data_IF_453713692902
#
_entry.id   IF_453713692902
#
_cell.length_a   1.000
_cell.length_b   1.000
_cell.length_c   1.000
_cell.angle_alpha   90.00
_cell.angle_beta   90.00
_cell.angle_gamma   90.00
#
_symmetry.space_group_name_H-M   'P 1'
#
loop_
_entity.id
_entity.type
_entity.pdbx_description
1 polymer ?
#
# COMPACT_ATOMS: atom_id res chain seq x y z
N UNK A 1 12.50 -9.91 11.70
CA UNK A 1 13.16 -10.78 10.85
C UNK A 1 13.14 -10.93 9.42
N UNK A 2 14.20 -11.56 8.98
CA UNK A 2 14.22 -12.18 7.42
C UNK A 2 13.48 -13.03 6.98
N UNK A 3 12.21 -13.38 6.08
CA UNK A 3 11.95 -12.54 5.48
C UNK A 3 10.96 -11.94 5.76
N UNK A 4 10.42 -11.48 6.88
CA UNK A 4 9.00 -11.01 7.20
C UNK A 4 9.31 -9.40 7.18
N UNK A 5 10.67 -9.26 7.44
CA UNK A 5 11.46 -7.75 7.13
C UNK A 5 12.09 -8.13 5.99
N UNK A 6 11.88 -7.67 4.51
CA UNK A 6 12.84 -8.72 3.31
C UNK A 6 13.96 -7.72 3.07
N UNK A 7 13.73 -6.08 4.07
CA UNK A 7 15.32 -5.06 3.79
C UNK A 7 15.93 -4.86 4.99
N UNK A 8 15.46 -5.52 5.95
CA UNK A 8 16.09 -5.07 7.42
C UNK A 8 15.77 -3.73 8.01
N UNK A 9 15.08 -3.03 7.44
CA UNK A 9 14.83 -1.38 8.02
C UNK A 9 14.69 -1.45 9.53
N UNK A 10 14.92 -0.97 10.33
CA UNK A 10 14.57 -0.65 11.91
C UNK A 10 13.07 -0.88 11.91
N UNK A 11 12.26 -1.12 13.19
CA UNK A 11 11.06 -1.44 13.44
C UNK A 11 9.90 -1.71 12.60
N UNK A 12 10.67 -2.33 11.49
CA UNK A 12 10.06 -2.54 9.84
C UNK A 12 9.52 -1.60 9.25
N UNK A 13 10.23 -0.10 9.19
CA UNK A 13 9.52 1.03 8.37
C UNK A 13 9.60 0.82 7.50
N UNK A 14 8.72 1.06 6.31
CA UNK A 14 8.52 1.39 4.99
C UNK A 14 7.68 1.77 4.47
N UNK A 15 7.43 2.90 5.08
CA UNK A 15 6.68 3.96 4.57
C UNK A 15 6.50 5.08 5.51
N UNK A 16 6.91 6.74 5.29
CA UNK A 16 6.90 7.50 5.60
C UNK A 16 5.98 9.08 4.69
N UNK A 17 5.59 10.19 6.10
CA UNK A 17 4.83 11.02 5.42
C UNK A 17 5.02 12.26 6.20
N UNK A 18 5.07 13.40 5.38
CA UNK A 18 5.50 15.04 5.69
C UNK A 18 4.27 15.20 7.20
N UNK A 19 4.83 15.51 7.87
CA UNK A 19 4.31 16.59 9.07
C UNK A 19 2.79 16.88 8.53
N UNK A 20 2.42 17.55 7.43
CA UNK A 20 0.81 17.65 6.98
C UNK A 20 0.86 16.48 5.97
N UNK A 21 1.44 15.64 5.81
CA UNK A 21 0.52 14.37 5.42
C UNK A 21 0.04 14.35 4.01
N UNK A 22 0.98 15.65 2.98
CA UNK A 22 0.58 15.89 1.69
C UNK A 22 1.51 14.83 0.78
N UNK A 23 2.68 14.43 1.51
CA UNK A 23 3.53 13.71 0.43
C UNK A 23 3.61 12.86 1.57
N UNK A 24 3.41 11.38 1.02
CA UNK A 24 3.93 10.10 1.80
C UNK A 24 4.67 9.32 0.51
N UNK A 25 5.67 8.53 0.79
CA UNK A 25 6.27 7.98 0.44
C UNK A 25 6.89 6.36 0.60
N UNK A 26 6.77 5.26 -0.13
CA UNK A 26 6.65 4.13 0.60
C UNK A 26 7.63 2.79 -0.45
N UNK A 27 8.20 2.05 -0.09
CA UNK A 27 8.80 0.99 -0.91
C UNK A 27 8.10 -0.01 -1.23
N UNK A 28 6.81 -0.48 -0.38
CA UNK A 28 5.58 -1.76 -0.95
C UNK A 28 5.41 -0.54 -2.63
N UNK A 29 4.61 -1.84 -3.50
CA UNK A 29 4.08 -1.32 -4.44
C UNK A 29 2.71 -1.46 -4.55
N UNK A 30 1.98 -0.76 -4.38
CA UNK A 30 0.29 -0.81 -4.04
C UNK A 30 -0.14 -0.56 -5.16
N UNK A 31 0.85 0.38 -6.30
CA UNK A 31 0.35 -0.27 -7.56
C UNK A 31 0.23 -0.81 -8.62
N UNK A 32 0.93 -2.34 -8.12
CA UNK A 32 1.06 -3.10 -8.88
C UNK A 32 -0.12 -4.33 -8.22
N UNK A 33 -0.72 -4.31 -6.85
CA UNK A 33 -1.39 -4.73 -6.90
C UNK A 33 -3.09 -3.82 -6.39
N UNK A 34 -3.58 -3.46 -7.13
CA UNK A 34 -4.96 -2.32 -7.15
C UNK A 34 -6.25 -2.95 -7.06
N UNK A 35 -5.80 -4.21 -7.42
CA UNK A 35 -7.25 -5.55 -7.76
C UNK A 35 -7.38 -6.95 -6.99
N UNK A 36 -7.76 -7.51 -6.03
CA UNK A 36 -7.56 -8.28 -5.76
C UNK A 36 -7.04 -9.67 -6.55
N UNK A 37 -7.70 -9.63 -7.52
CA UNK A 37 -6.89 -10.79 -9.12
C UNK A 37 -5.27 -10.18 -9.05
N UNK A 38 -4.60 -9.43 -8.78
CA UNK A 38 -3.08 -8.85 -8.95
C UNK A 38 -2.52 -9.22 -7.45
N UNK A 39 -3.10 -9.94 -6.39
CA UNK A 39 -2.13 -10.12 -5.54
C UNK A 39 -2.26 -11.72 -5.35
N UNK A 40 -1.06 -12.45 -5.54
CA UNK A 40 -0.32 -14.06 -4.95
C UNK A 40 -1.10 -14.34 -4.10
N UNK A 41 -1.72 -13.89 -3.15
CA UNK A 41 -2.58 -14.60 -2.31
C UNK A 41 -3.54 -13.63 -1.70
N UNK A 42 -4.97 -13.69 -1.73
CA UNK A 42 -6.12 -12.71 -1.01
C UNK A 42 -7.25 -13.75 -0.90
N UNK A 43 -8.14 -13.60 0.87
CA UNK A 43 -9.23 -13.88 0.61
C UNK A 43 -10.19 -14.33 -0.15
N UNK A 44 -10.73 -15.57 -0.21
CA UNK A 44 -11.38 -16.00 -1.32
C UNK A 44 -12.61 -15.35 -1.86
N UNK A 45 -13.47 -14.42 -0.61
CA UNK A 45 -14.33 -12.96 -0.68
C UNK A 45 -13.98 -11.96 -1.62
N UNK A 46 -12.57 -11.76 -1.42
CA UNK A 46 -12.49 -10.47 -2.41
C UNK A 46 -12.06 -10.18 -3.61
N UNK A 47 -13.31 -9.44 -4.29
CA UNK A 47 -13.98 -9.68 -5.50
C UNK A 47 -14.03 -8.23 -6.24
N UNK A 48 -12.82 -7.73 -7.15
CA UNK A 48 -12.46 -6.35 -7.55
C UNK A 48 -11.81 -5.43 -7.19
N UNK A 49 -11.71 -4.23 -6.22
CA UNK A 49 -11.04 -4.02 -5.63
C UNK A 49 -9.76 -4.33 -4.55
N UNK A 50 -8.22 -4.29 -4.23
CA UNK A 50 -7.94 -4.66 -3.60
C UNK A 50 -7.83 -2.98 -1.99
N UNK A 51 -7.37 -3.45 -1.12
CA UNK A 51 -7.44 -2.20 -0.63
C UNK A 51 -6.47 -1.39 -0.78
N UNK A 52 -5.22 -1.41 -1.53
CA UNK A 52 -4.47 -0.91 -2.12
C UNK A 52 -5.35 0.52 -2.90
N UNK A 53 -6.07 0.02 -3.68
CA UNK A 53 -6.72 1.23 -4.43
C UNK A 53 -7.47 2.17 -3.49
N UNK A 54 -7.62 2.04 -2.44
CA UNK A 54 -8.12 3.45 -1.49
C UNK A 54 -6.76 4.14 -1.29
N UNK A 55 -5.94 4.01 -1.29
CA UNK A 55 -4.88 4.86 -1.55
C UNK A 55 -4.94 6.30 -2.48
N UNK A 56 -5.10 5.83 -3.20
CA UNK A 56 -5.29 6.63 -5.38
C UNK A 56 -6.89 7.05 -5.45
N UNK A 57 -8.01 6.45 -4.45
CA UNK A 57 -9.57 7.04 -4.41
C UNK A 57 -8.89 8.18 -3.21
N UNK A 58 -8.41 8.11 -1.81
CA UNK A 58 -8.24 9.00 -1.14
C UNK A 58 -7.42 10.21 -1.86
N UNK A 59 -6.66 9.95 -2.55
CA UNK A 59 -5.36 11.20 -3.38
C UNK A 59 -6.69 12.16 -4.29
N UNK A 60 -7.81 11.48 -4.95
CA UNK A 60 -8.85 11.82 -5.77
C UNK A 60 -9.64 13.04 -5.36
N UNK A 61 -9.95 12.04 -3.76
CA UNK A 61 -11.11 12.84 -2.96
C UNK A 61 -10.45 14.19 -2.69
N UNK A 62 -8.99 14.41 -2.37
CA UNK A 62 -8.35 15.01 -1.66
C UNK A 62 -8.26 16.50 -2.74
N UNK A 63 -7.85 16.08 -4.13
CA UNK A 63 -7.99 16.88 -4.88
C UNK A 63 -9.24 17.62 -6.18
N UNK A 64 -10.59 17.38 -5.18
CA UNK A 64 -12.01 17.70 -5.83
C UNK A 64 -12.45 16.92 -6.88
#
# INVERSE_FOLDING_TARGET
QYPLNPNGSPDGITGLTTTDGRTTIMMPHPERTPRAINHSWHPDDWNGDSPWLRMFRNARVWCG
#
